data_IF_461385142340
#
_entry.id   IF_461385142340
#
_cell.length_a   1.000
_cell.length_b   1.000
_cell.length_c   1.000
_cell.angle_alpha   90.00
_cell.angle_beta   90.00
_cell.angle_gamma   90.00
#
_symmetry.space_group_name_H-M   'P 1'
#
loop_
_entity.id
_entity.type
_entity.pdbx_description
1 polymer ?
#
# COMPACT_ATOMS: atom_id res chain seq x y z
N UNK A 1 -45.13 10.28 -21.64
CA UNK A 1 -44.67 10.31 -20.36
C UNK A 1 -43.44 10.44 -20.58
N UNK A 2 -42.55 11.19 -19.99
CA UNK A 2 -40.81 11.50 -19.54
C UNK A 2 -40.44 10.17 -19.11
N UNK A 3 -39.01 9.47 -19.65
CA UNK A 3 -38.56 8.19 -19.03
C UNK A 3 -38.46 8.71 -17.20
N UNK A 4 -38.28 7.09 -16.99
CA UNK A 4 -38.20 7.62 -15.83
C UNK A 4 -36.12 7.28 -15.53
N UNK A 5 -35.97 8.13 -14.60
CA UNK A 5 -34.74 8.32 -14.10
C UNK A 5 -34.05 7.03 -13.49
N UNK A 6 -33.44 6.38 -14.35
CA UNK A 6 -32.62 5.11 -13.66
C UNK A 6 -31.23 5.25 -13.04
N UNK A 7 -30.85 6.79 -13.86
CA UNK A 7 -29.57 6.61 -12.97
C UNK A 7 -28.85 7.44 -11.69
N UNK A 8 -27.85 7.21 -11.36
CA UNK A 8 -27.56 7.80 -9.58
C UNK A 8 -28.34 7.75 -8.61
N UNK A 9 -29.60 7.34 -9.05
CA UNK A 9 -30.89 7.22 -8.30
C UNK A 9 -30.05 7.05 -6.72
N UNK A 10 -29.27 6.53 -6.35
CA UNK A 10 -28.55 6.11 -5.10
C UNK A 10 -27.51 6.68 -4.47
N UNK A 11 -26.48 7.51 -5.50
CA UNK A 11 -25.39 8.23 -5.64
C UNK A 11 -25.72 9.55 -4.91
N UNK A 12 -25.28 10.24 -3.61
CA UNK A 12 -25.09 11.26 -2.82
C UNK A 12 -24.32 12.38 -3.86
N UNK A 13 -23.17 11.82 -4.21
CA UNK A 13 -22.06 12.72 -4.97
C UNK A 13 -20.97 12.00 -5.79
N UNK A 14 -20.51 12.64 -6.51
CA UNK A 14 -19.21 11.98 -7.28
C UNK A 14 -18.42 12.94 -7.56
N UNK A 15 -17.11 12.61 -6.79
CA UNK A 15 -15.92 13.69 -7.12
C UNK A 15 -14.61 13.31 -7.63
N UNK A 16 -14.12 13.88 -8.44
CA UNK A 16 -12.91 13.27 -9.04
C UNK A 16 -11.77 13.06 -7.95
N UNK A 17 -11.11 12.21 -8.77
CA UNK A 17 -9.70 12.20 -7.98
C UNK A 17 -8.96 12.82 -8.70
N UNK A 18 -7.23 13.09 -8.17
CA UNK A 18 -6.41 14.12 -8.78
C UNK A 18 -5.75 12.46 -9.36
N UNK A 19 -5.48 12.39 -10.39
CA UNK A 19 -4.78 11.60 -11.73
C UNK A 19 -3.57 10.66 -10.93
N UNK A 20 -2.92 9.34 -11.11
CA UNK A 20 -1.97 8.89 -10.78
C UNK A 20 -1.05 9.78 -10.86
N UNK A 21 -0.73 10.05 -12.04
CA UNK A 21 0.54 10.86 -13.03
C UNK A 21 0.82 12.01 -12.07
N UNK A 22 -0.19 12.95 -11.60
CA UNK A 22 0.30 13.54 -11.16
C UNK A 22 1.09 13.42 -9.57
N UNK A 23 0.35 12.83 -9.02
CA UNK A 23 0.76 12.26 -7.51
C UNK A 23 2.67 11.29 -8.01
N UNK A 24 2.80 10.78 -8.86
CA UNK A 24 3.73 10.24 -9.60
C UNK A 24 5.08 11.45 -9.44
N UNK A 25 4.58 12.46 -10.72
CA UNK A 25 5.07 13.48 -10.66
C UNK A 25 5.66 13.96 -9.43
N UNK A 26 4.84 14.22 -8.28
CA UNK A 26 4.90 15.15 -7.04
C UNK A 26 6.08 14.47 -6.40
N UNK A 27 5.56 12.70 -6.01
CA UNK A 27 6.67 11.94 -5.52
C UNK A 27 7.59 11.20 -5.98
N UNK A 28 7.90 11.21 -7.14
CA UNK A 28 9.09 10.87 -7.96
C UNK A 28 9.25 9.17 -6.88
N UNK A 29 9.44 8.39 -7.90
CA UNK A 29 10.49 6.76 -7.24
C UNK A 29 12.06 8.13 -7.19
N UNK A 30 12.84 7.98 -6.23
CA UNK A 30 13.94 8.14 -6.00
C UNK A 30 14.91 6.98 -6.69
N UNK A 31 15.95 6.78 -6.87
CA UNK A 31 16.93 5.82 -7.07
C UNK A 31 17.01 4.70 -6.55
N UNK A 32 17.51 5.63 -4.94
CA UNK A 32 17.78 4.50 -3.57
C UNK A 32 16.03 3.55 -3.36
N UNK A 33 15.36 4.41 -3.38
CA UNK A 33 13.66 3.83 -3.16
C UNK A 33 13.60 3.02 -4.78
N UNK A 34 14.11 3.14 -5.98
CA UNK A 34 13.84 1.91 -7.15
C UNK A 34 14.93 0.34 -6.21
N UNK A 35 16.18 0.98 -6.57
CA UNK A 35 17.12 0.10 -5.92
C UNK A 35 16.77 -1.07 -5.11
N UNK A 36 16.34 -0.39 -3.75
CA UNK A 36 15.76 -0.94 -2.61
C UNK A 36 14.55 -2.18 -2.77
N UNK A 37 13.64 -1.15 -3.28
CA UNK A 37 12.54 -2.38 -3.95
C UNK A 37 12.69 -3.03 -4.99
N UNK A 38 13.63 -2.91 -5.97
CA UNK A 38 14.03 -3.66 -7.02
C UNK A 38 14.55 -5.28 -6.61
N UNK A 39 15.62 -4.73 -5.15
CA UNK A 39 16.14 -6.06 -4.76
C UNK A 39 15.61 -6.74 -3.65
N UNK A 40 14.89 -6.28 -2.86
CA UNK A 40 13.81 -6.88 -2.04
C UNK A 40 12.87 -7.70 -3.03
N UNK A 41 12.27 -7.10 -3.94
CA UNK A 41 11.31 -8.51 -5.22
C UNK A 41 12.58 -9.10 -5.60
N UNK A 42 13.46 -9.14 -5.63
CA UNK A 42 14.60 -9.85 -6.18
C UNK A 42 14.66 -11.08 -4.98
N UNK A 43 14.95 -10.57 -3.99
CA UNK A 43 15.30 -11.28 -2.48
C UNK A 43 14.09 -12.40 -1.85
N UNK A 44 12.61 -11.78 -2.12
CA UNK A 44 11.47 -12.34 -2.06
C UNK A 44 11.26 -13.45 -2.89
N UNK A 45 11.37 -13.00 -4.31
CA UNK A 45 11.19 -13.66 -5.36
C UNK A 45 12.60 -15.06 -5.00
N UNK A 46 13.57 -14.96 -4.83
CA UNK A 46 14.45 -15.93 -4.37
C UNK A 46 14.02 -17.00 -3.18
N UNK A 47 13.82 -16.41 -1.63
CA UNK A 47 13.26 -17.27 -0.87
C UNK A 47 12.38 -18.35 -1.24
N UNK A 48 11.04 -17.32 -1.98
CA UNK A 48 9.63 -18.07 -2.23
C UNK A 48 9.81 -19.16 -3.63
N UNK A 49 11.05 -19.33 -3.73
CA UNK A 49 11.31 -20.56 -5.19
C UNK A 49 12.49 -21.24 -4.46
N UNK A 50 13.37 -21.03 -2.94
CA UNK A 50 13.78 -22.18 -2.08
C UNK A 50 15.44 -21.74 -2.62
N UNK A 51 16.13 -20.62 -3.64
CA UNK A 51 17.04 -20.51 -3.55
C UNK A 51 18.40 -19.17 -2.73
N UNK A 52 17.32 -18.75 -1.63
CA UNK A 52 17.62 -18.36 -0.53
C UNK A 52 17.22 -18.88 0.92
N UNK A 53 17.29 -19.25 1.86
CA UNK A 53 17.37 -19.80 3.29
C UNK A 53 16.53 -18.89 4.30
N UNK A 54 16.83 -17.57 3.89
CA UNK A 54 16.11 -16.46 4.46
C UNK A 54 14.65 -16.14 4.55
N UNK A 55 14.08 -15.70 6.01
CA UNK A 55 12.87 -15.58 6.16
C UNK A 55 12.03 -14.59 5.70
N UNK A 56 10.94 -14.47 4.93
CA UNK A 56 9.99 -13.10 4.57
C UNK A 56 9.87 -13.03 5.94
N UNK A 57 9.83 -11.55 6.78
CA UNK A 57 9.08 -11.22 7.71
C UNK A 57 8.52 -10.23 7.37
N UNK A 58 6.66 -9.64 6.97
CA UNK A 58 6.01 -9.23 6.95
C UNK A 58 5.54 -8.69 8.55
N UNK A 59 5.98 -7.11 9.03
CA UNK A 59 5.86 -6.87 10.09
C UNK A 59 5.86 -5.27 10.09
N UNK A 60 4.55 -4.94 10.77
CA UNK A 60 4.33 -3.38 11.70
C UNK A 60 2.96 -2.91 12.28
N UNK A 61 2.24 -2.23 12.46
CA UNK A 61 1.54 -1.80 12.76
C UNK A 61 0.18 -2.31 11.68
N UNK A 62 -0.91 -2.81 12.22
CA UNK A 62 -2.54 -3.25 11.67
C UNK A 62 -2.44 -2.28 10.79
N UNK A 63 -2.48 -0.99 10.80
CA UNK A 63 -2.93 -0.12 9.72
C UNK A 63 -2.53 1.66 10.42
N UNK A 64 -2.03 2.14 9.44
CA UNK A 64 -1.17 3.18 9.52
C UNK A 64 -2.52 4.08 9.54
N UNK A 65 -2.79 5.35 10.79
CA UNK A 65 -3.37 6.11 11.28
C UNK A 65 -2.40 7.25 11.23
N UNK A 66 -1.18 7.52 11.87
CA UNK A 66 -0.31 8.55 11.99
C UNK A 66 1.10 8.18 11.36
N UNK A 67 1.61 9.38 10.35
CA UNK A 67 2.49 8.98 9.58
C UNK A 67 3.67 9.29 10.29
N UNK A 68 3.85 10.02 11.24
CA UNK A 68 4.77 10.57 12.32
C UNK A 68 4.95 9.43 13.10
N UNK A 69 4.51 8.37 13.34
CA UNK A 69 4.44 7.26 14.54
C UNK A 69 4.87 6.13 13.32
N UNK A 70 4.38 6.12 12.18
CA UNK A 70 4.75 5.22 10.64
C UNK A 70 6.41 5.27 11.14
N UNK A 71 7.20 6.97 10.43
CA UNK A 71 8.45 7.17 10.52
C UNK A 71 9.28 6.64 11.60
N UNK A 72 8.86 7.08 12.39
CA UNK A 72 9.38 6.13 13.46
C UNK A 72 9.58 4.94 14.28
N UNK A 73 8.52 4.21 14.01
CA UNK A 73 8.91 2.91 13.93
C UNK A 73 9.31 2.43 12.39
N UNK A 74 9.91 2.92 11.46
CA UNK A 74 10.36 2.53 10.14
C UNK A 74 12.10 2.74 10.36
N UNK A 75 12.14 3.66 11.54
CA UNK A 75 13.42 4.25 11.84
C UNK A 75 14.09 3.52 13.17
N UNK A 76 13.20 2.54 13.78
CA UNK A 76 13.45 1.35 14.59
C UNK A 76 14.17 -0.25 13.42
N UNK A 77 12.82 -0.02 13.32
CA UNK A 77 12.91 -1.39 12.12
C UNK A 77 14.33 -1.34 10.92
N UNK A 78 14.28 -0.53 10.21
CA UNK A 78 15.78 -0.54 9.56
C UNK A 78 16.90 -0.76 10.12
N UNK A 79 17.15 -0.36 11.75
CA UNK A 79 18.49 -0.90 12.29
C UNK A 79 18.14 -2.46 12.60
N UNK A 80 16.92 -3.03 12.60
CA UNK A 80 16.82 -4.74 12.97
C UNK A 80 17.00 -5.45 11.34
N UNK A 81 16.24 -4.85 10.17
CA UNK A 81 16.34 -5.10 9.00
C UNK A 81 17.91 -5.16 9.37
N UNK A 82 19.06 -4.40 8.94
CA UNK A 82 20.67 -4.53 8.82
C UNK A 82 21.26 -5.64 9.57
N UNK A 83 20.52 -5.56 11.18
CA UNK A 83 21.71 -6.47 12.07
C UNK A 83 20.82 -8.31 11.87
N UNK A 84 20.12 -8.05 10.78
CA UNK A 84 19.44 -9.77 10.62
C UNK A 84 19.71 -9.70 9.18
N UNK A 85 20.06 -9.28 8.65
CA UNK A 85 20.39 -9.18 7.12
C UNK A 85 20.65 -10.68 6.41
N UNK A 86 21.11 -11.39 7.06
CA UNK A 86 21.57 -12.62 6.91
C UNK A 86 20.59 -13.58 6.71
N UNK A 87 19.77 -13.71 7.42
CA UNK A 87 18.60 -14.47 7.99
C UNK A 87 17.63 -13.99 7.77
N UNK A 88 16.94 -12.87 7.56
CA UNK A 88 15.59 -12.29 7.85
C UNK A 88 15.55 -11.64 6.56
N UNK A 89 14.76 -11.73 5.66
CA UNK A 89 14.62 -10.62 4.46
C UNK A 89 12.83 -9.58 5.48
N UNK A 90 13.15 -8.29 5.83
CA UNK A 90 12.42 -8.12 6.83
C UNK A 90 11.33 -7.02 5.58
N UNK A 91 10.24 -6.97 5.51
CA UNK A 91 9.39 -6.06 5.33
C UNK A 91 8.64 -5.32 6.26
N UNK A 92 8.34 -4.25 5.95
CA UNK A 92 7.33 -2.84 6.81
C UNK A 92 6.20 -3.09 6.55
N UNK A 93 5.49 -4.10 7.26
CA UNK A 93 3.79 -3.30 6.89
C UNK A 93 3.60 -1.85 7.18
N UNK A 94 3.02 -1.61 5.95
CA UNK A 94 2.30 -0.04 5.78
C UNK A 94 0.73 -0.68 5.00
N UNK A 95 -0.30 -1.29 5.61
CA UNK A 95 -1.89 -1.22 5.31
C UNK A 95 -2.38 0.41 5.61
N UNK A 96 -2.98 0.19 4.82
CA UNK A 96 -3.60 1.83 5.11
C UNK A 96 -4.86 1.77 5.28
N UNK A 97 -5.54 0.92 5.13
CA UNK A 97 -7.04 0.26 5.56
C UNK A 97 -7.28 -1.19 5.80
N UNK A 98 -7.92 -0.89 6.50
CA UNK A 98 -8.99 -2.55 7.18
C UNK A 98 -10.38 -2.61 6.51
N UNK A 99 -10.50 -3.89 5.65
CA UNK A 99 -11.73 -4.26 5.42
C UNK A 99 -12.04 -4.44 6.75
N UNK A 100 -13.78 -4.20 7.21
CA UNK A 100 -14.81 -4.10 8.17
C UNK A 100 -16.07 -4.23 7.39
N UNK A 101 -16.97 -5.10 8.34
CA UNK A 101 -18.58 -5.59 8.05
C UNK A 101 -19.03 -4.48 8.99
N UNK A 102 -18.85 -4.13 9.74
CA UNK A 102 -19.13 -2.90 10.64
C UNK A 102 -19.00 -1.45 10.17
N UNK A 103 -19.74 -0.55 10.76
CA UNK A 103 -19.33 1.13 10.57
C UNK A 103 -18.09 1.48 11.76
N UNK A 104 -17.20 2.20 10.80
CA UNK A 104 -15.72 2.47 11.36
C UNK A 104 -14.90 3.54 10.44
N UNK A 105 -13.84 3.85 11.25
CA UNK A 105 -13.18 4.10 10.18
C UNK A 105 -12.62 3.72 9.50
N UNK A 106 -12.36 4.23 8.35
CA UNK A 106 -11.75 3.67 6.47
C UNK A 106 -10.63 3.75 6.09
N UNK A 107 -9.41 4.05 7.06
CA UNK A 107 -8.22 4.33 6.71
C UNK A 107 -7.91 5.33 6.20
N UNK A 108 -6.41 5.47 5.92
CA UNK A 108 -5.64 6.34 6.12
C UNK A 108 -5.89 7.43 4.77
N UNK A 109 -6.14 6.40 3.60
CA UNK A 109 -6.18 6.45 2.32
C UNK A 109 -8.29 7.63 2.77
N UNK A 110 -8.50 6.54 2.63
CA UNK A 110 -10.12 6.92 2.39
C UNK A 110 -10.49 8.18 3.64
N UNK A 111 -10.05 8.36 4.89
CA UNK A 111 -10.68 9.78 5.77
C UNK A 111 -9.52 9.80 6.50
N UNK A 112 -8.45 10.23 6.23
CA UNK A 112 -6.76 10.60 6.20
C UNK A 112 -7.46 11.93 7.93
N UNK A 113 -8.39 12.53 8.29
CA UNK A 113 -8.19 13.51 9.10
C UNK A 113 -9.36 12.89 10.51
N UNK A 114 -9.57 11.24 10.42
CA UNK A 114 -10.20 10.76 11.12
C UNK A 114 -11.73 11.29 11.48
N UNK A 115 -12.27 12.00 10.76
CA UNK A 115 -13.24 12.22 10.97
C UNK A 115 -14.64 12.22 10.08
N UNK A 116 -14.32 11.54 9.26
CA UNK A 116 -15.51 11.00 8.14
C UNK A 116 -15.33 12.12 7.04
N UNK A 117 -14.67 13.05 6.93
CA UNK A 117 -14.16 13.85 5.90
C UNK A 117 -14.00 13.45 4.16
N UNK A 118 -13.67 12.69 4.38
CA UNK A 118 -13.42 11.27 3.19
C UNK A 118 -12.71 12.19 1.96
N UNK A 119 -11.53 13.07 2.42
CA UNK A 119 -10.32 13.64 1.96
C UNK A 119 -9.44 12.55 1.07
N UNK A 120 -9.82 11.32 0.29
CA UNK A 120 -9.44 10.90 -0.28
C UNK A 120 -8.42 11.22 -1.13
N UNK A 121 -8.32 12.57 -1.82
CA UNK A 121 -7.10 13.40 -2.55
C UNK A 121 -5.80 13.47 -2.02
N UNK A 122 -6.12 13.92 -0.47
CA UNK A 122 -4.95 14.24 0.52
C UNK A 122 -4.77 12.71 1.05
N UNK A 123 -5.32 12.18 1.07
CA UNK A 123 -5.04 10.50 2.03
C UNK A 123 -4.14 9.64 0.84
N UNK A 124 -4.48 9.89 -0.61
CA UNK A 124 -3.35 9.19 -1.55
C UNK A 124 -2.63 9.90 -1.57
N UNK A 125 -2.12 11.46 -1.43
CA UNK A 125 -1.05 11.92 -1.57
C UNK A 125 0.14 11.27 -0.10
N UNK A 126 -0.57 11.50 0.90
CA UNK A 126 -0.27 11.08 1.90
C UNK A 126 0.82 9.85 2.05
N UNK A 127 -0.37 8.86 1.42
CA UNK A 127 -0.23 7.39 1.76
C UNK A 127 1.41 7.69 0.61
N UNK A 128 1.51 7.87 -0.58
CA UNK A 128 2.42 7.71 -1.56
C UNK A 128 3.48 8.18 -0.57
N UNK A 129 3.80 9.11 -0.18
CA UNK A 129 4.48 10.47 0.52
C UNK A 129 5.01 9.74 1.85
N UNK A 130 4.54 8.83 2.33
CA UNK A 130 5.07 8.05 3.74
C UNK A 130 5.38 6.65 2.62
N UNK A 131 5.06 5.91 2.07
CA UNK A 131 6.06 5.15 1.40
C UNK A 131 6.75 5.50 0.78
N UNK A 132 7.18 6.37 0.34
CA UNK A 132 8.54 7.14 -0.94
C UNK A 132 9.41 7.24 0.31
N UNK A 133 9.14 8.28 1.61
CA UNK A 133 10.11 8.35 3.31
C UNK A 133 10.34 6.84 3.61
N UNK A 134 9.49 6.02 3.96
CA UNK A 134 9.91 5.04 4.43
C UNK A 134 10.77 3.99 3.53
N UNK A 135 10.88 4.08 2.01
CA UNK A 135 11.51 3.07 1.01
C UNK A 135 12.98 4.12 0.97
N UNK A 136 12.83 5.74 0.81
CA UNK A 136 14.40 6.27 1.41
C UNK A 136 15.16 5.89 2.27
N UNK A 137 14.67 5.59 3.60
CA UNK A 137 14.85 5.29 4.64
C UNK A 137 15.61 3.50 4.20
N UNK A 138 15.89 3.24 3.28
CA UNK A 138 16.20 1.57 3.53
C UNK A 138 15.36 0.81 3.91
N UNK A 139 14.37 0.72 4.08
CA UNK A 139 13.36 -0.13 4.61
C UNK A 139 12.24 -0.41 3.49
N UNK A 140 11.58 -1.66 2.80
CA UNK A 140 10.72 -2.12 2.02
C UNK A 140 9.35 -2.00 2.86
N UNK A 141 8.57 -1.49 1.82
CA UNK A 141 7.18 -1.44 2.46
C UNK A 141 6.39 -2.57 1.53
N UNK A 142 5.29 -3.28 2.46
CA UNK A 142 4.27 -3.90 1.65
C UNK A 142 3.16 -3.91 2.39
N UNK A 143 1.93 -3.58 1.21
CA UNK A 143 0.69 -3.54 1.97
C UNK A 143 -0.39 -4.49 1.16
N UNK A 144 -2.17 -4.38 1.44
CA UNK A 144 -2.98 -4.91 0.91
C UNK A 144 -3.74 -4.39 -0.15
N UNK A 145 -3.89 -4.59 -1.34
CA UNK A 145 -4.87 -4.05 -2.26
C UNK A 145 -6.23 -4.80 -1.95
N UNK A 146 -7.19 -3.23 -1.49
CA UNK A 146 -8.30 -3.68 -1.60
C UNK A 146 -9.33 -3.17 -2.73
N UNK A 147 -8.70 -2.55 -3.77
CA UNK A 147 -9.22 -2.49 -5.06
C UNK A 147 -8.50 -2.13 -6.10
N UNK A 148 -8.91 -2.21 -7.42
CA UNK A 148 -8.28 -2.12 -8.68
C UNK A 148 -7.48 -0.94 -8.91
N UNK A 149 -7.75 0.81 -8.26
CA UNK A 149 -7.19 1.53 -8.47
C UNK A 149 -6.74 2.35 -8.09
N UNK A 150 -6.55 1.89 -6.50
CA UNK A 150 -5.68 2.44 -5.76
C UNK A 150 -3.87 1.80 -5.94
N UNK A 151 -3.92 0.55 -6.50
CA UNK A 151 -2.34 0.13 -6.88
C UNK A 151 -1.69 1.26 -8.30
N UNK A 152 -2.33 1.74 -8.85
CA UNK A 152 -1.96 3.06 -10.29
C UNK A 152 -1.28 4.18 -8.91
N UNK A 153 -1.43 4.62 -7.82
CA UNK A 153 -1.07 5.49 -7.13
C UNK A 153 0.32 5.03 -6.64
N UNK A 154 0.40 3.90 -6.08
CA UNK A 154 1.51 3.50 -4.74
C UNK A 154 2.38 1.88 -5.21
N UNK A 155 1.84 1.07 -6.40
CA UNK A 155 2.54 0.12 -6.37
C UNK A 155 4.01 0.19 -6.97
N UNK A 156 4.56 0.97 -7.64
CA UNK A 156 5.80 1.46 -7.97
C UNK A 156 6.47 1.01 -6.50
N UNK A 157 6.01 1.94 -5.43
CA UNK A 157 6.66 1.52 -4.14
C UNK A 157 6.29 1.14 -3.41
N UNK A 158 5.67 -0.49 -3.46
CA UNK A 158 5.33 -1.62 -2.71
C UNK A 158 6.66 -2.66 -3.20
N UNK A 159 7.30 -3.24 -2.00
CA UNK A 159 8.34 -4.22 -2.29
C UNK A 159 7.12 -5.66 -2.36
N UNK A 160 6.37 -5.76 -1.57
CA UNK A 160 5.20 -7.13 -1.26
C UNK A 160 3.87 -6.69 -0.77
N UNK A 161 3.05 -7.25 -2.31
CA UNK A 161 1.49 -7.24 -1.74
C UNK A 161 0.67 -8.42 -1.40
N UNK A 162 -0.30 -8.13 -0.56
CA UNK A 162 -1.51 -9.24 0.05
C UNK A 162 -2.86 -8.91 -1.10
N UNK A 163 -3.45 -10.20 -0.97
CA UNK A 163 -4.83 -10.25 -1.15
C UNK A 163 -5.32 -10.68 -0.02
N UNK A 164 -6.47 -10.04 0.48
CA UNK A 164 -6.68 -10.27 1.90
C UNK A 164 -7.65 -11.63 1.96
N UNK A 165 -7.89 -12.33 2.97
CA UNK A 165 -8.84 -13.60 2.74
C UNK A 165 -10.20 -13.47 2.81
N UNK A 166 -10.56 -12.43 2.71
CA UNK A 166 -11.88 -11.88 2.33
C UNK A 166 -12.13 -11.68 0.65
N UNK A 167 -11.16 -11.58 -0.01
CA UNK A 167 -10.42 -11.04 -1.46
C UNK A 167 -9.92 -12.32 -2.25
N UNK A 168 -9.39 -12.82 -1.58
CA UNK A 168 -8.37 -14.25 -2.34
C UNK A 168 -9.18 -14.76 -3.40
N UNK A 169 -10.48 -15.26 -3.22
CA UNK A 169 -12.04 -15.68 -3.78
C UNK A 169 -12.06 -15.11 -5.05
N UNK A 170 -12.03 -13.79 -5.13
CA UNK A 170 -13.05 -13.11 -6.03
C UNK A 170 -11.85 -12.61 -7.39
N UNK A 171 -12.56 -13.13 -8.24
CA UNK A 171 -11.78 -13.15 -9.69
C UNK A 171 -10.97 -11.74 -9.88
N UNK A 172 -11.48 -10.93 -9.43
CA UNK A 172 -11.01 -9.46 -10.09
C UNK A 172 -9.80 -9.45 -9.23
N UNK A 173 -9.45 -9.85 -7.94
CA UNK A 173 -8.29 -9.95 -7.31
C UNK A 173 -7.18 -10.65 -7.83
N UNK A 174 -7.73 -11.70 -8.15
CA UNK A 174 -6.43 -12.58 -8.82
C UNK A 174 -5.92 -12.10 -10.00
N UNK A 175 -6.83 -11.17 -11.29
CA UNK A 175 -6.57 -10.93 -12.21
C UNK A 175 -5.53 -9.67 -12.08
N UNK A 176 -6.02 -8.86 -10.68
CA UNK A 176 -5.20 -7.64 -10.06
C UNK A 176 -3.92 -8.42 -9.62
N UNK A 177 -3.83 -9.35 -9.25
CA UNK A 177 -2.18 -9.99 -8.85
C UNK A 177 -1.61 -10.99 -9.86
N UNK A 178 -2.08 -11.11 -10.55
CA UNK A 178 -1.47 -11.66 -11.79
C UNK A 178 -0.83 -10.30 -12.65
N UNK A 179 -0.86 -8.83 -12.29
CA UNK A 179 -0.67 -8.06 -12.89
C UNK A 179 0.30 -6.92 -12.05
N UNK A 180 0.38 -7.26 -10.59
CA UNK A 180 1.10 -6.90 -9.60
C UNK A 180 2.56 -7.14 -9.89
N UNK A 181 3.33 -6.25 -9.70
CA UNK A 181 4.77 -6.15 -10.01
C UNK A 181 5.56 -6.62 -8.89
N UNK A 182 5.10 -6.62 -7.18
CA UNK A 182 5.81 -7.28 -6.57
C UNK A 182 4.76 -8.90 -6.09
N UNK A 183 5.65 -9.47 -5.30
CA UNK A 183 5.21 -10.80 -4.66
C UNK A 183 4.13 -10.24 -3.61
#
# INVERSE_FOLDING_TARGET
MPPHNTDDVRIRELKELTPPAHLIREFACSEAASELIYNARQAMHRILHGMDDRLIVVIGPCSIHDTKAAIEYAGRLVKERERFKGELEIVMRVYFEKPRTTVGWKGLINDPHLDNSFKINEGLRTARELLLQINEMGLPAGTEYLDMISPQYIADLIAWGAIGARTTESQVHRELASGLSCP
#
